data_IF_553394854151
#
_entry.id   IF_553394854151
#
_cell.length_a   1.000
_cell.length_b   1.000
_cell.length_c   1.000
_cell.angle_alpha   90.00
_cell.angle_beta   90.00
_cell.angle_gamma   90.00
#
_symmetry.space_group_name_H-M   'P 1'
#
loop_
_entity.id
_entity.type
_entity.pdbx_description
1 polymer ?
#
# COMPACT_ATOMS: atom_id res chain seq x y z
N UNK A 1 -6.27 7.25 11.35
CA UNK A 1 -4.63 7.99 11.69
C UNK A 1 -3.81 8.22 10.38
N UNK A 2 -3.57 9.58 10.13
CA UNK A 2 -3.18 10.43 9.30
C UNK A 2 -1.24 10.40 9.10
N UNK A 3 -0.71 10.98 7.75
CA UNK A 3 0.66 10.73 7.56
C UNK A 3 0.91 11.86 8.56
N UNK A 4 0.60 12.81 9.36
CA UNK A 4 1.10 13.74 10.74
C UNK A 4 1.15 13.13 11.59
N UNK A 5 0.13 12.37 12.07
CA UNK A 5 0.20 11.23 13.20
C UNK A 5 1.37 10.63 12.98
N UNK A 6 1.66 9.38 11.62
CA UNK A 6 3.15 8.93 11.86
C UNK A 6 4.08 9.74 12.27
N UNK A 7 3.99 10.79 11.46
CA UNK A 7 5.45 11.84 11.38
C UNK A 7 5.78 12.21 12.95
N UNK A 8 4.69 12.53 13.55
CA UNK A 8 5.03 12.98 15.11
C UNK A 8 5.03 11.66 16.15
N UNK A 9 4.41 10.14 15.84
CA UNK A 9 4.96 9.41 16.44
C UNK A 9 6.56 9.21 16.00
N UNK A 10 7.10 9.03 15.33
CA UNK A 10 8.23 8.72 14.65
C UNK A 10 9.46 10.18 15.38
N UNK A 11 9.09 10.85 14.93
CA UNK A 11 9.91 12.27 15.65
C UNK A 11 9.92 11.77 17.33
N UNK A 12 9.26 11.57 17.43
CA UNK A 12 9.54 11.74 19.32
C UNK A 12 10.12 10.23 19.65
N UNK A 13 10.01 9.13 18.86
CA UNK A 13 11.05 8.05 18.83
C UNK A 13 12.50 8.03 18.44
N UNK A 14 12.83 8.89 17.18
CA UNK A 14 14.23 9.12 16.80
C UNK A 14 14.57 10.59 16.91
N UNK A 15 14.92 10.81 17.78
CA UNK A 15 15.33 12.47 18.48
C UNK A 15 16.32 12.79 18.05
N UNK A 16 17.10 12.13 17.48
CA UNK A 16 18.45 12.64 16.55
C UNK A 16 18.06 12.95 14.96
N UNK A 17 16.70 13.00 14.56
CA UNK A 17 16.54 13.56 13.65
C UNK A 17 15.37 14.52 13.95
N UNK A 18 15.55 15.59 12.41
CA UNK A 18 14.39 16.49 12.38
C UNK A 18 13.21 16.21 12.20
N UNK A 19 12.05 16.85 12.53
CA UNK A 19 10.86 16.24 11.36
C UNK A 19 10.38 16.82 10.24
N UNK A 20 11.75 17.46 9.48
CA UNK A 20 11.95 17.76 8.23
C UNK A 20 12.90 16.46 7.73
N UNK A 21 13.85 15.85 8.46
CA UNK A 21 14.46 15.11 8.19
C UNK A 21 13.07 13.61 8.20
N UNK A 22 12.34 13.16 9.17
CA UNK A 22 11.79 12.34 9.19
C UNK A 22 10.57 12.31 7.57
N UNK A 23 10.13 13.58 7.93
CA UNK A 23 9.37 13.64 6.19
C UNK A 23 10.43 13.38 5.14
N UNK A 24 10.93 13.88 5.09
CA UNK A 24 11.84 13.41 3.75
C UNK A 24 12.35 12.01 3.44
N UNK A 25 12.82 11.31 4.53
CA UNK A 25 13.02 9.45 4.91
C UNK A 25 11.71 9.25 4.64
N UNK A 26 10.08 9.56 5.14
CA UNK A 26 8.93 8.87 4.21
C UNK A 26 8.33 9.40 3.11
N UNK A 27 8.62 10.65 2.36
CA UNK A 27 8.59 10.48 1.00
C UNK A 27 9.29 10.04 0.24
N UNK A 28 10.97 9.51 0.42
CA UNK A 28 11.32 8.74 -0.52
C UNK A 28 11.04 7.19 0.00
N UNK A 29 10.70 6.82 1.13
CA UNK A 29 10.50 5.57 0.72
C UNK A 29 9.01 4.97 -0.05
N UNK A 30 8.48 5.83 0.19
CA UNK A 30 7.02 5.86 -0.79
C UNK A 30 6.92 5.97 -2.00
N UNK A 31 8.26 6.85 -2.33
CA UNK A 31 8.58 6.96 -3.62
C UNK A 31 9.00 6.05 -4.03
N UNK A 32 9.59 5.05 -3.54
CA UNK A 32 10.01 3.74 -4.03
C UNK A 32 9.55 2.64 -4.05
N UNK A 33 8.01 2.71 -3.04
CA UNK A 33 7.60 1.81 -3.40
C UNK A 33 6.48 2.07 -4.42
N UNK A 34 6.31 3.15 -4.75
CA UNK A 34 5.54 3.18 -6.63
C UNK A 34 6.34 2.83 -7.35
N UNK A 35 7.58 2.84 -7.54
CA UNK A 35 8.39 3.06 -8.42
C UNK A 35 8.81 1.90 -8.43
N UNK A 36 8.80 0.81 -7.48
CA UNK A 36 9.38 -0.78 -7.51
C UNK A 36 7.62 -0.93 -8.04
N UNK A 37 6.74 -0.81 -8.15
CA UNK A 37 5.10 -1.48 -8.30
C UNK A 37 4.93 -1.27 -9.77
N UNK A 38 5.61 0.29 -10.12
CA UNK A 38 5.45 0.56 -11.62
C UNK A 38 6.26 -0.25 -12.13
N UNK A 39 7.56 -0.99 -11.70
CA UNK A 39 8.32 -1.61 -12.57
C UNK A 39 7.89 -3.07 -12.37
N UNK A 40 6.82 -3.42 -11.91
CA UNK A 40 6.22 -4.89 -11.80
C UNK A 40 7.00 -5.04 -10.92
N UNK A 41 7.52 -5.31 -10.04
CA UNK A 41 8.21 -5.53 -9.14
C UNK A 41 7.67 -5.89 -8.05
N UNK A 42 7.57 -7.37 -6.93
CA UNK A 42 6.45 -7.03 -5.77
C UNK A 42 7.10 -6.54 -4.74
N UNK A 43 6.64 -6.06 -3.48
CA UNK A 43 7.52 -5.20 -2.10
C UNK A 43 7.14 -6.65 -0.94
N UNK A 44 8.00 -7.02 -0.76
CA UNK A 44 8.15 -8.23 0.37
C UNK A 44 8.53 -7.36 1.72
N UNK A 45 7.34 -6.99 2.50
CA UNK A 45 8.05 -6.47 3.81
C UNK A 45 7.85 -7.36 4.79
N UNK A 46 8.72 -8.35 5.81
CA UNK A 46 9.23 -9.12 6.34
C UNK A 46 8.47 -8.75 7.74
N UNK A 47 7.45 -9.53 8.28
CA UNK A 47 6.08 -9.03 9.39
C UNK A 47 4.91 -8.38 8.92
N UNK A 48 5.13 -8.11 7.84
CA UNK A 48 3.87 -7.32 7.68
C UNK A 48 3.04 -7.59 6.35
N UNK A 49 3.77 -8.18 5.68
CA UNK A 49 3.12 -8.68 4.01
C UNK A 49 3.68 -8.05 2.58
N UNK A 50 3.10 -8.68 2.02
CA UNK A 50 3.61 -8.33 0.25
C UNK A 50 2.49 -7.52 -0.45
N UNK A 51 3.40 -6.41 -1.09
CA UNK A 51 2.44 -5.16 -2.10
C UNK A 51 2.88 -5.82 -3.33
N UNK A 52 1.82 -5.86 -4.05
CA UNK A 52 1.83 -6.09 -5.18
C UNK A 52 0.55 -5.81 -6.62
N UNK A 53 1.40 -5.15 -7.78
CA UNK A 53 0.27 -4.51 -8.55
C UNK A 53 -0.35 -5.81 -9.57
N UNK A 54 -1.79 -5.64 -9.48
CA UNK A 54 -2.57 -6.06 -10.11
C UNK A 54 -3.08 -5.70 -11.09
N UNK A 55 -2.80 -6.79 -12.77
CA UNK A 55 -3.49 -6.55 -13.62
C UNK A 55 -4.77 -6.70 -13.30
N UNK A 56 -6.13 -5.81 -13.62
CA UNK A 56 -7.05 -6.10 -14.37
C UNK A 56 -7.05 -5.87 -16.17
N UNK A 57 -7.01 -6.75 -16.74
CA UNK A 57 -7.27 -6.71 -18.14
C UNK A 57 -8.64 -6.14 -18.87
N UNK A 58 -8.09 -5.61 -19.96
CA UNK A 58 -9.16 -4.71 -20.72
C UNK A 58 -9.95 -5.78 -21.20
N UNK A 59 -11.55 -5.65 -21.05
CA UNK A 59 -12.86 -6.27 -21.05
C UNK A 59 -13.49 -5.22 -21.50
N UNK A 60 -14.50 -6.13 -22.91
CA UNK A 60 -15.93 -5.72 -22.97
C UNK A 60 -17.21 -5.76 -21.40
N UNK A 61 -17.96 -4.55 -21.01
CA UNK A 61 -19.11 -4.48 -20.21
C UNK A 61 -20.06 -4.24 -20.74
N UNK A 62 -20.97 -4.92 -20.36
CA UNK A 62 -22.67 -4.36 -21.20
C UNK A 62 -23.22 -3.22 -19.89
N UNK A 63 -23.46 -2.00 -20.39
CA UNK A 63 -24.39 -1.66 -19.38
C UNK A 63 -25.94 -2.06 -19.49
N UNK A 64 -26.09 -2.45 -18.24
CA UNK A 64 -27.57 -2.89 -17.77
C UNK A 64 -28.36 -2.17 -18.20
N UNK A 65 -28.51 -0.85 -18.51
CA UNK A 65 -30.02 0.45 -18.72
C UNK A 65 -30.21 0.34 -20.48
N UNK A 66 -29.10 0.16 -20.88
CA UNK A 66 -28.94 1.19 -22.41
C UNK A 66 -28.84 -0.62 -23.36
N UNK A 67 -28.41 -1.75 -22.67
CA UNK A 67 -27.47 -2.91 -23.28
C UNK A 67 -26.66 -2.40 -24.33
N UNK A 68 -25.76 -1.32 -24.11
CA UNK A 68 -24.60 -1.04 -24.63
C UNK A 68 -23.73 -1.32 -24.62
N UNK A 69 -22.49 -2.19 -25.21
CA UNK A 69 -21.10 -2.81 -25.23
C UNK A 69 -20.31 -1.69 -24.74
N UNK A 70 -19.89 -1.67 -23.57
CA UNK A 70 -18.78 -0.53 -23.09
C UNK A 70 -17.49 -1.58 -23.12
N UNK A 71 -15.86 -0.74 -23.43
CA UNK A 71 -15.04 -1.45 -23.52
C UNK A 71 -14.43 -0.89 -22.12
N UNK A 72 -14.03 -1.54 -21.28
CA UNK A 72 -12.80 -0.85 -20.06
C UNK A 72 -11.53 -1.17 -20.41
N UNK A 73 -10.90 -0.15 -20.63
CA UNK A 73 -9.33 -0.43 -20.90
C UNK A 73 -8.71 -1.00 -19.19
N UNK A 74 -7.47 -2.00 -19.55
CA UNK A 74 -6.41 -2.48 -18.77
C UNK A 74 -6.40 -0.85 -17.58
N UNK A 75 -6.01 -1.85 -16.18
CA UNK A 75 -6.31 -0.75 -14.89
C UNK A 75 -5.71 -1.74 -14.14
N UNK A 76 -4.79 -1.16 -13.30
CA UNK A 76 -3.55 -2.16 -12.07
C UNK A 76 -4.65 -1.38 -10.60
N UNK A 77 -4.67 -2.23 -10.14
CA UNK A 77 -5.24 -2.30 -8.69
C UNK A 77 -3.77 -2.81 -7.96
N UNK A 78 -3.44 -1.80 -6.47
CA UNK A 78 -2.66 -2.54 -5.55
C UNK A 78 -3.17 -3.96 -4.84
N UNK A 79 -2.72 -5.43 -5.07
CA UNK A 79 -2.90 -6.25 -4.06
C UNK A 79 -2.31 -5.87 -2.61
N UNK A 80 -2.64 -6.34 -1.60
CA UNK A 80 -1.94 -6.22 -0.45
C UNK A 80 -2.50 -7.72 -0.23
N UNK A 81 -1.07 -8.41 0.84
CA UNK A 81 -1.31 -9.94 1.01
C UNK A 81 -0.97 -9.69 2.23
N UNK A 82 -1.31 -10.19 3.39
CA UNK A 82 -1.18 -10.08 4.77
C UNK A 82 -0.52 -11.47 5.14
N UNK A 83 1.06 -11.17 5.88
CA UNK A 83 1.91 -11.99 6.27
C UNK A 83 1.49 -11.97 7.58
N UNK A 84 1.98 -13.47 8.14
CA UNK A 84 1.66 -14.53 8.97
C UNK A 84 2.09 -13.81 9.98
N UNK A 85 2.91 -13.21 10.71
CA UNK A 85 3.39 -12.55 11.51
C UNK A 85 1.52 -11.29 11.84
N UNK A 86 1.82 -10.52 10.97
CA UNK A 86 1.08 -9.44 11.15
C UNK A 86 -0.91 -9.78 11.50
N UNK A 87 -0.99 -11.09 10.40
CA UNK A 87 -2.42 -11.57 10.92
C UNK A 87 -2.34 -11.97 12.27
N UNK A 88 -1.26 -12.89 12.74
CA UNK A 88 -1.71 -13.34 13.64
C UNK A 88 -1.89 -12.37 15.00
N UNK A 89 -1.03 -11.31 14.72
CA UNK A 89 -0.94 -10.42 15.65
C UNK A 89 -2.34 -9.29 15.59
N UNK A 90 -2.80 -9.32 14.53
CA UNK A 90 -4.41 -9.04 14.62
C UNK A 90 -5.19 -9.83 15.19
N UNK A 91 -4.81 -11.00 15.39
CA UNK A 91 -6.13 -11.98 15.69
C UNK A 91 -5.78 -12.35 17.09
N UNK A 92 -4.66 -12.12 17.49
CA UNK A 92 -4.59 -13.05 18.87
C UNK A 92 -5.27 -11.61 20.19
N UNK A 93 -5.66 -12.32 21.20
CA UNK A 93 -6.54 -12.41 22.25
C UNK A 93 -5.46 -11.22 23.52
N UNK A 94 -5.08 -10.62 22.49
CA UNK A 94 -4.09 -9.80 23.21
C UNK A 94 -5.09 -8.77 24.16
N UNK A 95 -4.35 -8.83 25.54
CA UNK A 95 -5.16 -7.82 26.26
C UNK A 95 -4.52 -6.31 26.54
N UNK A 96 -4.22 -5.44 25.87
CA UNK A 96 -2.99 -4.33 25.98
C UNK A 96 -3.71 -2.99 25.63
#
# INVERSE_FOLDING_TARGET
MLKSDILKKLENKQKNLSNTDIEQIFNIFTKKIILALKQGKNIEIRGFGTLRKKNNKAKEVRNPKTNEKLFKSDSFKLHFRIGKVLHNELNSKHKG
#
